data_IF_054416862167
#
_entry.id   IF_054416862167
#
_cell.length_a   1.000
_cell.length_b   1.000
_cell.length_c   1.000
_cell.angle_alpha   90.00
_cell.angle_beta   90.00
_cell.angle_gamma   90.00
#
_symmetry.space_group_name_H-M   'P 1'
#
loop_
_entity.id
_entity.type
_entity.pdbx_description
1 polymer ?
#
# COMPACT_ATOMS: atom_id res chain seq x y z
N UNK A 1 9.11 2.03 -5.91
CA UNK A 1 7.88 3.21 -5.36
C UNK A 1 8.40 2.80 -3.65
N UNK A 2 7.80 4.58 -3.13
CA UNK A 2 8.58 4.91 -1.88
C UNK A 2 7.56 4.34 -0.77
N UNK A 3 7.94 4.34 0.92
CA UNK A 3 7.78 4.46 1.89
C UNK A 3 6.88 5.39 2.69
N UNK A 4 5.95 5.18 3.35
CA UNK A 4 4.82 5.96 3.36
C UNK A 4 4.96 5.85 4.88
N UNK A 5 5.15 6.61 5.89
CA UNK A 5 5.21 6.42 7.88
C UNK A 5 3.60 7.14 7.94
N UNK A 6 2.94 6.30 8.69
CA UNK A 6 1.64 6.82 9.05
C UNK A 6 1.96 8.29 10.05
N UNK A 7 1.43 9.46 10.33
CA UNK A 7 1.53 10.35 10.89
C UNK A 7 1.83 10.10 12.44
N UNK A 8 0.66 9.54 12.99
CA UNK A 8 0.46 8.95 13.83
C UNK A 8 0.36 7.52 14.46
N UNK A 9 0.79 6.73 15.47
CA UNK A 9 0.31 5.12 15.79
C UNK A 9 -1.13 5.15 15.37
N UNK A 10 -1.17 3.96 15.16
CA UNK A 10 -2.80 3.55 15.06
C UNK A 10 -3.01 3.15 16.27
N UNK A 11 -3.91 3.76 16.84
CA UNK A 11 -4.90 3.36 18.23
C UNK A 11 -5.65 1.79 17.87
N UNK A 12 -6.13 0.72 18.54
CA UNK A 12 -7.13 -0.04 18.77
C UNK A 12 -8.64 0.54 18.00
N UNK A 13 -8.87 0.12 16.85
CA UNK A 13 -10.06 0.44 15.91
C UNK A 13 -9.69 1.69 15.08
N UNK A 14 -8.15 2.55 15.11
CA UNK A 14 -7.99 3.52 14.38
C UNK A 14 -7.62 3.21 13.04
N UNK A 15 -7.36 4.31 12.35
CA UNK A 15 -7.22 4.30 10.62
C UNK A 15 -6.52 5.58 10.13
N UNK A 16 -5.78 5.14 9.35
CA UNK A 16 -5.29 6.34 8.42
C UNK A 16 -5.05 6.44 6.66
N UNK A 17 -5.28 7.52 6.17
CA UNK A 17 -5.04 7.31 4.87
C UNK A 17 -3.75 7.57 4.53
N UNK A 18 -2.49 7.29 3.90
CA UNK A 18 -1.73 7.61 3.48
C UNK A 18 -1.66 7.98 1.93
N UNK A 19 -1.32 9.08 1.10
CA UNK A 19 -1.33 9.22 -0.14
C UNK A 19 0.14 9.16 -1.03
N UNK A 20 0.52 8.55 -1.95
CA UNK A 20 1.28 8.23 -2.90
C UNK A 20 0.79 8.87 -4.18
N UNK A 21 1.52 10.07 -4.08
CA UNK A 21 0.92 9.93 -6.39
C UNK A 21 2.48 9.67 -7.30
N UNK A 22 1.57 8.88 -8.15
CA UNK A 22 2.44 7.87 -8.69
C UNK A 22 2.48 9.10 -10.28
N UNK A 23 3.15 8.79 -11.49
CA UNK A 23 2.89 9.43 -12.44
C UNK A 23 2.27 8.48 -13.27
N UNK A 24 1.49 8.86 -14.23
CA UNK A 24 0.36 7.88 -15.15
C UNK A 24 1.72 6.76 -15.70
N UNK A 25 1.43 5.35 -15.83
CA UNK A 25 2.21 4.37 -16.37
C UNK A 25 1.85 4.64 -17.70
N UNK A 26 3.24 4.37 -18.70
CA UNK A 26 2.96 4.28 -20.22
C UNK A 26 2.50 2.97 -20.42
N UNK A 27 2.28 1.75 -19.67
CA UNK A 27 1.90 0.26 -19.46
C UNK A 27 0.84 0.11 -18.69
N UNK A 28 -0.07 -0.67 -18.93
CA UNK A 28 -1.13 -1.12 -17.63
C UNK A 28 0.20 -1.63 -16.64
N UNK A 29 -0.07 -1.38 -15.44
CA UNK A 29 0.72 -1.36 -14.39
C UNK A 29 -0.16 -1.94 -13.06
N UNK A 30 0.41 -3.22 -12.24
CA UNK A 30 0.00 -3.79 -11.40
C UNK A 30 0.72 -2.86 -10.59
N UNK A 31 -0.18 -1.98 -9.34
CA UNK A 31 0.30 -1.54 -7.65
C UNK A 31 -0.03 -2.58 -6.53
N UNK A 32 0.91 -2.88 -5.74
CA UNK A 32 1.02 -3.51 -4.58
C UNK A 32 1.19 -3.03 -3.39
N UNK A 33 0.53 -2.70 -2.35
CA UNK A 33 0.91 -2.13 -0.98
C UNK A 33 1.30 -2.95 -0.16
N UNK A 34 1.79 -2.94 1.11
CA UNK A 34 1.93 -3.73 2.10
C UNK A 34 1.97 -2.71 3.42
N UNK A 35 1.44 -3.51 3.91
CA UNK A 35 1.35 -2.76 5.69
C UNK A 35 2.87 -3.24 6.47
N UNK A 36 3.53 -2.50 7.17
CA UNK A 36 4.60 -3.45 7.88
C UNK A 36 5.34 -4.46 7.59
N UNK A 37 5.67 -4.07 6.41
CA UNK A 37 6.73 -5.45 5.82
C UNK A 37 6.04 -6.51 5.57
N UNK A 38 4.45 -6.60 5.41
CA UNK A 38 4.39 -7.85 5.24
C UNK A 38 4.61 -9.03 4.67
N UNK A 39 5.23 -8.75 3.74
CA UNK A 39 6.51 -10.07 2.81
C UNK A 39 7.09 -10.44 3.51
N UNK A 40 7.61 -10.13 4.82
CA UNK A 40 9.36 -9.92 5.75
C UNK A 40 8.51 -11.34 6.45
N UNK A 41 7.13 -11.57 7.13
CA UNK A 41 6.51 -11.90 7.66
C UNK A 41 6.19 -11.48 8.93
N UNK A 42 6.86 -11.55 10.44
CA UNK A 42 6.12 -10.50 11.37
C UNK A 42 6.31 -8.90 11.38
N UNK A 43 6.61 -8.59 10.45
CA UNK A 43 6.52 -7.12 10.15
C UNK A 43 7.53 -6.78 11.23
N UNK A 44 7.16 -5.34 11.60
CA UNK A 44 8.40 -4.18 12.64
C UNK A 44 7.30 -4.41 13.56
N UNK A 45 5.77 -5.07 13.59
CA UNK A 45 5.24 -4.70 14.84
C UNK A 45 3.88 -6.12 14.91
N UNK A 46 4.53 -7.12 15.79
CA UNK A 46 3.50 -8.52 15.62
C UNK A 46 2.32 -8.25 15.91
N UNK A 47 1.74 -8.41 15.19
CA UNK A 47 0.42 -8.46 15.02
C UNK A 47 -0.53 -9.92 15.32
N UNK A 48 -1.86 -9.78 15.15
CA UNK A 48 -2.72 -10.98 15.41
C UNK A 48 -2.62 -12.04 14.17
N UNK A 49 -3.10 -11.03 12.82
CA UNK A 49 -3.20 -11.84 11.60
C UNK A 49 -2.10 -11.11 10.39
N UNK A 50 -1.21 -11.54 10.34
CA UNK A 50 0.16 -10.99 9.33
C UNK A 50 -0.29 -11.22 8.35
N UNK A 51 -1.05 -11.86 7.98
CA UNK A 51 -1.59 -11.96 6.75
C UNK A 51 -2.50 -11.00 6.10
N UNK A 52 -3.50 -9.84 6.76
CA UNK A 52 -4.09 -9.42 6.60
C UNK A 52 -3.38 -7.67 5.82
N UNK A 53 -2.21 -7.41 5.98
CA UNK A 53 -1.26 -6.22 5.49
C UNK A 53 -0.89 -6.36 3.91
N UNK A 54 -1.59 -6.75 2.89
CA UNK A 54 -1.65 -6.40 1.38
C UNK A 54 -2.97 -6.40 1.03
N UNK A 55 -2.56 -5.57 -0.20
CA UNK A 55 -3.39 -5.06 -1.18
C UNK A 55 -2.52 -5.29 -2.09
N UNK A 56 -3.34 -5.55 -3.38
CA UNK A 56 -3.40 -5.35 -4.74
C UNK A 56 -4.27 -4.57 -5.95
N UNK A 57 -3.82 -3.56 -6.65
CA UNK A 57 -4.56 -2.85 -7.60
C UNK A 57 -3.93 -3.48 -9.03
N UNK A 58 -4.62 -4.25 -10.29
CA UNK A 58 -4.29 -4.61 -11.24
C UNK A 58 -4.29 -3.68 -12.23
N UNK A 59 -3.94 -3.52 -13.53
CA UNK A 59 -4.23 -3.21 -14.94
C UNK A 59 -4.45 -1.75 -14.69
N UNK A 60 -3.85 -1.08 -13.60
CA UNK A 60 -3.98 0.55 -13.79
C UNK A 60 -3.62 1.18 -15.23
N UNK A 61 -4.10 2.01 -15.71
CA UNK A 61 -4.00 2.91 -16.85
C UNK A 61 -4.30 4.25 -17.11
N UNK A 62 -3.67 5.30 -17.83
CA UNK A 62 -4.32 6.26 -17.93
C UNK A 62 -4.64 6.45 -19.23
N UNK A 63 -5.92 6.16 -19.86
CA UNK A 63 -6.75 6.32 -21.48
C UNK A 63 -6.18 7.10 -21.59
N UNK A 64 -4.97 7.39 -23.02
CA UNK A 64 -4.73 8.69 -23.80
C UNK A 64 -6.19 9.26 -24.21
N UNK A 65 -6.43 10.45 -24.39
CA UNK A 65 -7.47 11.08 -26.01
C UNK A 65 -7.07 10.55 -26.75
N UNK A 66 -8.18 10.31 -27.10
CA UNK A 66 -8.21 9.47 -28.93
C UNK A 66 -7.86 11.11 -29.69
#
# INVERSE_FOLDING_TARGET
LGKIPTAKALLPGGSTKVNLVIPAPADPTDYYVEVDKASEGNGDIPECHEDNNSSKVTAAQCPQPG
#
